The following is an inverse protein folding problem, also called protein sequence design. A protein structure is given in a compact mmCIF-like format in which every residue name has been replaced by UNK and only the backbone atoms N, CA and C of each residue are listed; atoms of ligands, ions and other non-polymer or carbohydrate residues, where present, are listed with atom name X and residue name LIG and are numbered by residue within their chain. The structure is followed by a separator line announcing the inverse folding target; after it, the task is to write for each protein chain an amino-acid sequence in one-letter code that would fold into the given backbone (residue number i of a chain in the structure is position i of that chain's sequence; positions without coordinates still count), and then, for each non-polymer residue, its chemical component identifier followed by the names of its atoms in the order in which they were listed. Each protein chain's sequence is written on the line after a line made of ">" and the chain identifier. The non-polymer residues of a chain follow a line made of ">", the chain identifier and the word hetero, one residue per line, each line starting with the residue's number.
data_IF_501684625243
#
_entry.id   IF_501684625243
#
_cell.length_a   1.000
_cell.length_b   1.000
_cell.length_c   1.000
_cell.angle_alpha   90.00
_cell.angle_beta   90.00
_cell.angle_gamma   90.00
#
_symmetry.space_group_name_H-M   'P 1'
#
loop_
_entity.id
_entity.type
_entity.pdbx_description
1 polymer ?
#
# COMPACT_ATOMS: atom_id res chain seq x y z
N UNK A 1 -6.53 -22.48 14.22
CA UNK A 1 -5.87 -21.53 13.38
C UNK A 1 -4.26 -21.97 13.66
N UNK A 2 -3.83 -21.99 12.11
CA UNK A 2 -2.57 -21.84 11.85
C UNK A 2 -1.49 -20.73 12.48
N UNK A 3 -1.05 -20.18 13.18
CA UNK A 3 -0.60 -19.22 13.60
C UNK A 3 -1.21 -18.20 13.36
N UNK A 4 -0.81 -16.14 14.16
CA UNK A 4 -1.18 -15.01 13.71
C UNK A 4 -0.74 -14.29 12.84
N UNK A 5 -0.93 -13.85 11.74
CA UNK A 5 -0.12 -13.50 10.52
C UNK A 5 -0.39 -11.99 10.70
N UNK A 6 0.40 -11.38 10.81
CA UNK A 6 0.89 -10.08 10.92
C UNK A 6 0.88 -9.04 9.62
N UNK A 7 -0.03 -8.51 8.85
CA UNK A 7 0.65 -7.81 7.62
C UNK A 7 0.78 -6.24 8.38
N UNK A 8 1.69 -5.62 7.86
CA UNK A 8 2.14 -4.60 7.90
C UNK A 8 2.61 -3.78 6.14
N UNK A 9 1.62 -2.85 6.55
CA UNK A 9 1.73 -1.66 4.77
C UNK A 9 2.37 -0.54 5.45
N UNK A 10 3.86 0.03 4.95
CA UNK A 10 4.77 1.39 5.54
C UNK A 10 4.36 2.38 4.26
N UNK A 11 3.36 1.78 3.29
CA UNK A 11 3.69 3.03 1.96
C UNK A 11 1.35 3.86 2.34
N UNK A 12 1.19 3.79 4.09
CA UNK A 12 0.33 4.25 3.79
C UNK A 12 0.23 6.26 3.67
N UNK A 13 1.54 6.81 3.98
CA UNK A 13 1.86 8.06 3.21
C UNK A 13 2.10 7.81 1.72
N UNK A 14 2.67 7.23 0.92
CA UNK A 14 2.85 7.16 -0.24
C UNK A 14 1.45 7.23 -0.88
N UNK A 15 0.13 6.81 -0.36
CA UNK A 15 -0.94 6.66 -1.23
C UNK A 15 -1.48 8.20 -0.86
N UNK A 16 -1.03 8.58 0.41
CA UNK A 16 -1.77 10.15 0.87
C UNK A 16 -1.11 11.18 0.13
N UNK A 17 0.18 11.00 -0.58
CA UNK A 17 0.57 11.86 -1.26
C UNK A 17 0.39 12.20 -2.68
N UNK A 18 0.28 10.92 -3.27
CA UNK A 18 -0.43 9.94 -4.42
C UNK A 18 -1.97 10.90 -4.18
N UNK A 19 -2.63 10.74 -3.43
CA UNK A 19 -3.96 11.47 -3.57
C UNK A 19 -4.17 12.86 -3.72
N UNK A 20 -3.51 13.26 -2.88
CA UNK A 20 -3.09 15.08 -2.48
C UNK A 20 -2.75 15.64 -4.11
N UNK A 21 -1.56 15.05 -4.77
CA UNK A 21 -0.89 15.17 -6.08
C UNK A 21 -1.82 14.83 -6.94
N UNK A 22 -3.05 13.89 -6.97
CA UNK A 22 -4.21 13.87 -8.16
C UNK A 22 -5.32 14.96 -8.43
N UNK A 23 -5.15 14.94 -6.91
CA UNK A 23 -6.38 16.05 -7.31
C UNK A 23 -5.87 17.39 -7.26
N UNK A 24 -4.79 17.93 -6.93
CA UNK A 24 -3.70 19.19 -6.97
C UNK A 24 -3.73 19.24 -8.52
N UNK A 25 -3.49 18.25 -9.37
CA UNK A 25 -3.11 18.52 -10.82
C UNK A 25 -4.43 17.82 -11.78
N UNK A 26 -5.33 17.25 -11.23
CA UNK A 26 -6.19 16.75 -12.24
C UNK A 26 -5.55 15.51 -12.91
N UNK A 27 -4.73 14.64 -12.98
CA UNK A 27 -3.84 14.19 -13.35
C UNK A 27 -3.60 12.83 -12.56
N UNK A 28 -4.35 11.60 -13.27
CA UNK A 28 -4.54 10.17 -12.70
C UNK A 28 -2.71 9.72 -12.00
N UNK A 29 -2.58 9.59 -11.18
CA UNK A 29 -1.18 8.89 -10.89
C UNK A 29 -1.54 7.41 -9.93
N UNK A 30 -0.24 6.46 -10.24
CA UNK A 30 0.23 5.07 -10.17
C UNK A 30 0.97 5.02 -9.30
N UNK A 31 1.10 4.52 -7.98
CA UNK A 31 1.25 4.08 -6.55
C UNK A 31 1.58 2.57 -6.65
N UNK A 32 2.90 2.11 -6.14
CA UNK A 32 2.81 0.47 -6.38
C UNK A 32 3.10 1.13 -4.80
N UNK A 33 2.28 -0.31 -3.72
CA UNK A 33 2.31 -0.57 -2.73
C UNK A 33 2.72 -1.35 -2.04
N UNK A 34 3.26 -1.91 -1.25
CA UNK A 34 4.26 -3.47 -0.60
C UNK A 34 3.61 -3.45 0.88
N UNK A 35 2.94 -4.82 1.06
CA UNK A 35 2.85 -5.18 1.93
C UNK A 35 3.26 -6.35 2.44
N UNK A 36 4.45 -6.44 3.92
CA UNK A 36 4.46 -7.34 4.60
C UNK A 36 3.78 -8.32 5.04
N UNK A 37 4.01 -9.24 5.56
CA UNK A 37 3.38 -10.29 6.30
C UNK A 37 4.25 -10.96 7.47
N UNK A 38 4.37 -10.75 8.77
CA UNK A 38 4.99 -11.15 9.38
C UNK A 38 4.74 -12.29 10.85
N UNK A 39 5.26 -13.53 10.69
CA UNK A 39 4.98 -14.16 11.86
C UNK A 39 5.14 -13.43 13.38
N UNK A 40 4.81 -14.45 14.44
CA UNK A 40 5.00 -14.26 15.76
C UNK A 40 6.35 -14.07 16.39
N UNK A 41 7.51 -14.42 15.12
CA UNK A 41 8.80 -14.86 15.65
C UNK A 41 9.34 -13.50 14.71
N UNK A 42 8.28 -12.03 14.37
CA UNK A 42 8.70 -11.00 13.25
C UNK A 42 9.63 -11.88 12.36
N UNK A 43 9.67 -12.54 11.83
CA UNK A 43 10.05 -13.62 10.44
C UNK A 43 9.46 -12.62 9.33
N UNK A 44 9.94 -12.63 8.34
CA UNK A 44 9.26 -12.20 6.83
C UNK A 44 8.44 -13.13 6.47
N UNK A 45 7.38 -13.57 6.04
CA UNK A 45 6.98 -14.71 5.65
C UNK A 45 5.96 -14.63 4.20
N UNK A 46 5.97 -13.07 3.81
CA UNK A 46 5.00 -13.19 2.88
C UNK A 46 5.62 -11.80 2.61
N UNK A 47 5.69 -11.28 0.98
CA UNK A 47 5.58 -9.06 0.56
C UNK A 47 4.63 -9.76 -0.43
N UNK A 48 3.28 -9.09 -0.44
CA UNK A 48 2.68 -8.44 -1.50
C UNK A 48 3.25 -7.17 -2.44
N UNK A 49 3.05 -6.78 -3.36
CA UNK A 49 3.17 -5.76 -4.04
C UNK A 49 2.09 -5.56 -4.94
N UNK A 50 1.03 -4.23 -4.59
CA UNK A 50 -0.07 -4.20 -5.28
C UNK A 50 0.03 -2.64 -5.98
N UNK A 51 -0.54 -2.98 -7.40
CA UNK A 51 -0.42 -1.51 -8.18
C UNK A 51 -1.69 -0.88 -8.09
N UNK A 52 -1.83 0.46 -7.71
CA UNK A 52 -2.99 1.16 -8.00
C UNK A 52 -2.71 2.60 -8.78
N UNK A 53 -3.80 2.45 -9.40
CA UNK A 53 -4.27 3.84 -10.02
C UNK A 53 -5.54 4.69 -9.72
N UNK A 54 -4.58 5.71 -9.14
CA UNK A 54 -5.85 6.60 -8.73
C UNK A 54 -6.17 7.80 -9.51
N UNK A 55 -7.32 8.26 -9.65
CA UNK A 55 -7.69 8.82 -11.04
C UNK A 55 -9.18 10.28 -10.19
N UNK A 56 -9.00 11.15 -9.88
CA UNK A 56 -10.30 12.10 -9.81
C UNK A 56 -11.52 11.75 -10.41
N UNK A 57 -12.61 11.75 -9.77
CA UNK A 57 -13.92 11.20 -10.89
C UNK A 57 -14.26 12.72 -11.34
N UNK A 58 -14.44 12.92 -12.77
CA UNK A 58 -15.45 14.05 -13.00
C UNK A 58 -16.47 13.59 -12.87
#
# INVERSE_FOLDING_TARGET
>A
AKGVITFVCKDGEKIKEAIDKTIATGEGQTLVMTAEGFNEEFESVSQFEYTWSVKVKN
#
